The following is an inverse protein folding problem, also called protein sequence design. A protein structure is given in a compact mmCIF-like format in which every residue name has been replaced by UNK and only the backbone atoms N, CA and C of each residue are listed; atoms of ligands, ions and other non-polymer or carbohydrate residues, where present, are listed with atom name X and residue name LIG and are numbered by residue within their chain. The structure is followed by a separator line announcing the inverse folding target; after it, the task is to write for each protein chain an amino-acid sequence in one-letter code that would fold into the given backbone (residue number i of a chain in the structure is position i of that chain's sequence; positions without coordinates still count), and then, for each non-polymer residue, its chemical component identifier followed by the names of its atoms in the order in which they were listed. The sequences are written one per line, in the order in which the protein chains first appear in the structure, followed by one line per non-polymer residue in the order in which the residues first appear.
data_IF_615736392070
#
_entry.id   IF_615736392070
#
_cell.length_a   1.000
_cell.length_b   1.000
_cell.length_c   1.000
_cell.angle_alpha   90.00
_cell.angle_beta   90.00
_cell.angle_gamma   90.00
#
_symmetry.space_group_name_H-M   'P 1'
#
loop_
_entity.id
_entity.type
_entity.pdbx_description
1 polymer ?
#
# COMPACT_ATOMS: atom_id res chain seq x y z
N UNK A 1 -1.96 26.14 -3.99
CA UNK A 1 -2.39 25.97 -5.17
C UNK A 1 -2.44 24.24 -5.45
N UNK A 2 -1.80 23.73 -4.25
CA UNK A 2 -2.34 21.98 -4.82
C UNK A 2 -3.53 20.64 -4.19
N UNK A 3 -4.55 21.65 -4.47
CA UNK A 3 -5.12 21.06 -3.85
C UNK A 3 -6.20 19.48 -4.73
N UNK A 4 -5.33 19.34 -5.92
CA UNK A 4 -5.80 18.50 -6.51
C UNK A 4 -5.05 17.37 -6.97
N UNK A 5 -4.17 17.27 -6.12
CA UNK A 5 -3.24 16.42 -5.74
C UNK A 5 -4.17 14.84 -5.30
N UNK A 6 -3.89 13.96 -5.84
CA UNK A 6 -4.54 12.25 -5.82
C UNK A 6 -3.41 11.36 -5.98
N UNK A 7 -3.17 10.76 -4.67
CA UNK A 7 -1.87 9.48 -5.22
C UNK A 7 -2.71 8.74 -4.11
N UNK A 8 -2.38 7.32 -5.20
CA UNK A 8 -2.55 5.86 -4.26
C UNK A 8 -1.11 5.30 -4.25
N UNK A 9 -0.84 4.82 -2.79
CA UNK A 9 0.29 4.21 -2.74
C UNK A 9 0.29 3.06 -2.02
N UNK A 10 0.13 1.12 -2.93
CA UNK A 10 0.04 0.54 -1.98
C UNK A 10 1.65 0.01 -1.63
N UNK A 11 1.41 -0.51 -0.04
CA UNK A 11 3.13 -0.91 0.20
C UNK A 11 2.62 -1.97 0.50
N UNK A 12 1.90 -3.00 0.04
CA UNK A 12 1.23 -4.20 0.20
C UNK A 12 0.22 -4.85 -0.42
N UNK A 13 0.06 -5.64 -1.42
CA UNK A 13 -0.54 -6.07 -2.17
C UNK A 13 -1.62 -7.65 -1.99
N UNK A 14 -0.53 -8.76 -1.57
CA UNK A 14 -1.00 -9.87 -1.21
C UNK A 14 -2.16 -9.83 -0.31
N UNK A 15 -2.40 -10.77 -0.92
CA UNK A 15 -3.65 -11.59 0.37
C UNK A 15 -3.28 -11.65 1.96
N UNK A 16 -4.35 -12.49 2.31
CA UNK A 16 -4.46 -12.58 4.09
C UNK A 16 -3.33 -12.94 5.07
N UNK A 17 -2.10 -13.84 4.22
CA UNK A 17 -0.77 -14.19 4.97
C UNK A 17 0.16 -13.38 4.26
N UNK A 18 1.15 -12.96 4.85
CA UNK A 18 2.57 -12.40 4.23
C UNK A 18 3.46 -13.77 3.93
N UNK A 19 4.32 -13.49 2.42
CA UNK A 19 5.42 -14.52 2.13
C UNK A 19 6.58 -13.47 2.15
N UNK A 20 7.44 -14.49 2.27
CA UNK A 20 8.92 -14.08 1.92
C UNK A 20 9.87 -15.25 1.56
N UNK A 21 10.61 -14.52 0.56
CA UNK A 21 11.94 -15.83 -0.19
C UNK A 21 12.33 -14.99 -1.40
N UNK A 22 13.00 -15.57 -2.22
CA UNK A 22 13.74 -14.95 -2.93
C UNK A 22 12.45 -14.72 -4.17
N UNK A 23 11.55 -16.00 -4.76
CA UNK A 23 10.71 -15.93 -5.26
C UNK A 23 9.73 -14.97 -5.34
N UNK A 24 9.29 -14.37 -4.23
CA UNK A 24 8.32 -12.80 -4.27
C UNK A 24 9.48 -11.66 -4.55
N UNK A 25 10.61 -11.45 -5.01
CA UNK A 25 11.08 -10.08 -4.74
C UNK A 25 10.66 -9.51 -5.91
N UNK A 26 10.63 -9.97 -6.85
CA UNK A 26 10.06 -9.38 -7.79
C UNK A 26 8.31 -8.33 -7.79
N UNK A 27 7.42 -8.89 -6.65
CA UNK A 27 6.52 -8.48 -6.68
C UNK A 27 6.11 -8.09 -5.01
N UNK A 28 6.98 -8.30 -4.85
CA UNK A 28 6.63 -8.51 -2.94
C UNK A 28 5.45 -9.16 -2.51
N UNK A 29 5.57 -9.72 -1.07
CA UNK A 29 4.97 -10.52 -0.72
C UNK A 29 3.99 -10.14 0.93
N UNK A 30 4.34 -8.10 1.22
CA UNK A 30 3.28 -8.16 2.21
C UNK A 30 2.10 -8.29 1.98
N UNK A 31 1.13 -8.27 3.18
CA UNK A 31 -0.16 -8.09 2.88
C UNK A 31 -0.77 -6.68 2.70
N UNK A 32 -2.24 -6.77 2.54
CA UNK A 32 -2.68 -5.32 2.46
C UNK A 32 -2.51 -4.18 2.95
N UNK A 33 -2.25 -2.76 2.61
CA UNK A 33 -2.36 -1.66 3.15
C UNK A 33 -1.99 -0.59 2.37
N UNK A 34 -2.67 0.32 2.02
CA UNK A 34 -2.77 1.39 1.15
C UNK A 34 -2.96 2.74 1.75
N UNK A 35 -2.28 3.94 0.97
CA UNK A 35 -2.26 5.14 1.50
C UNK A 35 -3.16 5.80 0.48
N UNK A 36 -3.87 6.75 0.64
CA UNK A 36 -4.15 7.37 -0.43
C UNK A 36 -4.27 9.05 0.01
N UNK A 37 -3.63 9.37 -0.77
CA UNK A 37 -3.45 11.41 -0.12
C UNK A 37 -4.49 11.61 -1.58
N UNK A 38 -5.70 12.72 -0.87
CA UNK A 38 -6.35 13.72 -1.82
C UNK A 38 -6.45 14.89 -0.81
N UNK A 39 -6.07 15.85 -1.58
CA UNK A 39 -5.93 17.16 -1.80
C UNK A 39 -5.30 17.13 0.41
N UNK A 40 -6.08 17.50 1.08
CA UNK A 40 -5.06 17.85 2.56
C UNK A 40 -5.60 16.42 3.41
N UNK A 41 -5.96 15.52 2.50
CA UNK A 41 -6.61 14.65 3.34
C UNK A 41 -5.65 12.89 3.33
N UNK A 42 -5.07 12.61 4.70
CA UNK A 42 -4.47 11.13 4.19
C UNK A 42 -5.56 10.29 4.75
N UNK A 43 -5.87 9.04 3.57
CA UNK A 43 -7.04 7.93 4.23
C UNK A 43 -5.68 6.86 4.15
N UNK A 44 -5.46 6.00 5.15
CA UNK A 44 -4.92 4.19 5.56
C UNK A 44 -6.46 3.45 5.58
N UNK A 45 -5.61 2.44 4.32
CA UNK A 45 -6.46 1.38 4.63
C UNK A 45 -5.73 -0.02 5.07
N UNK A 46 -6.41 -0.54 5.68
CA UNK A 46 -5.58 -1.77 6.71
C UNK A 46 -4.41 -1.61 7.16
N UNK A 47 -3.49 -2.58 8.51
CA UNK A 47 -2.56 -2.10 8.83
C UNK A 47 -2.05 -3.61 8.44
N UNK A 48 -1.68 -4.09 7.62
CA UNK A 48 -0.98 -5.21 7.43
C UNK A 48 0.51 -4.75 7.41
N UNK A 49 1.21 -6.18 6.92
CA UNK A 49 3.00 -6.20 6.87
C UNK A 49 2.93 -5.59 6.10
N UNK A 50 2.79 -4.66 5.25
CA UNK A 50 3.08 -3.83 4.33
C UNK A 50 1.93 -2.91 3.94
#
# INVERSE_FOLDING_TARGET
MDDDFFLVRFWGVRGSIAVSGPEFARYGGNTICIEMRCGKHTLLFDAGSG
#
